data_IF_378302718697
#
_entry.id   IF_378302718697
#
_cell.length_a   1.000
_cell.length_b   1.000
_cell.length_c   1.000
_cell.angle_alpha   90.00
_cell.angle_beta   90.00
_cell.angle_gamma   90.00
#
_symmetry.space_group_name_H-M   'P 1'
#
loop_
_entity.id
_entity.type
_entity.pdbx_description
1 polymer ?
#
# COMPACT_ATOMS: atom_id res chain seq x y z
N UNK A 1 74.54 43.30 23.29
CA UNK A 1 72.82 42.25 23.32
C UNK A 1 72.22 42.28 22.15
N UNK A 2 72.50 43.08 21.37
CA UNK A 2 71.62 42.55 20.04
C UNK A 2 72.07 41.66 19.12
N UNK A 3 73.60 40.94 19.12
CA UNK A 3 73.68 40.09 18.80
C UNK A 3 73.06 38.40 18.62
N UNK A 4 73.36 38.58 19.59
CA UNK A 4 72.42 37.21 20.47
C UNK A 4 71.00 37.31 20.38
N UNK A 5 70.24 38.22 20.19
CA UNK A 5 68.90 38.37 19.44
C UNK A 5 68.37 38.32 18.16
N UNK A 6 69.65 38.60 17.41
CA UNK A 6 69.18 38.20 15.82
C UNK A 6 69.58 36.75 15.86
N UNK A 7 70.24 36.10 16.55
CA UNK A 7 70.74 34.63 16.28
C UNK A 7 69.42 34.00 16.83
N UNK A 8 68.86 34.66 18.26
CA UNK A 8 67.93 33.37 18.47
C UNK A 8 66.49 33.57 17.66
N UNK A 9 66.30 34.42 16.76
CA UNK A 9 65.10 34.90 16.25
C UNK A 9 65.94 33.80 15.18
N UNK A 10 66.28 34.04 14.17
CA UNK A 10 66.83 33.14 13.02
C UNK A 10 66.74 31.36 13.52
N UNK A 11 67.17 30.74 15.16
CA UNK A 11 66.80 29.66 15.23
C UNK A 11 65.31 29.88 14.91
N UNK A 12 64.20 30.52 15.63
CA UNK A 12 62.85 29.92 15.53
C UNK A 12 62.42 30.50 14.79
N UNK A 13 62.67 30.84 13.53
CA UNK A 13 62.29 31.05 11.99
C UNK A 13 62.82 29.73 11.16
N UNK A 14 64.04 29.19 11.51
CA UNK A 14 64.38 28.05 11.12
C UNK A 14 63.54 27.08 11.62
N UNK A 15 63.32 26.73 13.24
CA UNK A 15 62.33 26.05 13.70
C UNK A 15 60.70 25.67 13.29
N UNK A 16 60.42 26.93 13.00
CA UNK A 16 58.81 27.27 12.62
C UNK A 16 58.85 26.60 11.37
N UNK A 17 59.54 26.96 10.22
CA UNK A 17 60.08 26.66 9.14
C UNK A 17 60.09 25.20 8.88
N UNK A 18 60.80 24.48 9.78
CA UNK A 18 61.13 22.83 9.61
C UNK A 18 59.37 22.56 10.31
N UNK A 19 58.83 22.84 11.39
CA UNK A 19 57.39 22.52 11.89
C UNK A 19 56.31 22.33 10.41
N UNK A 20 56.50 23.56 9.93
CA UNK A 20 55.21 23.93 8.73
C UNK A 20 55.73 22.84 7.71
N UNK A 21 56.96 22.22 7.47
CA UNK A 21 57.27 21.47 5.99
C UNK A 21 56.99 19.78 6.90
N UNK A 22 56.80 19.39 7.69
CA UNK A 22 56.51 18.42 9.11
C UNK A 22 55.02 18.63 8.92
N UNK A 23 54.75 19.16 9.30
CA UNK A 23 52.93 19.68 9.36
C UNK A 23 52.80 19.47 7.72
N UNK A 24 52.60 20.17 6.60
CA UNK A 24 52.81 19.75 5.29
C UNK A 24 53.04 19.29 4.76
N UNK A 25 54.21 17.83 4.81
CA UNK A 25 54.38 16.51 4.81
C UNK A 25 53.36 15.84 5.08
N UNK A 26 52.67 15.49 6.45
CA UNK A 26 51.89 14.35 7.48
C UNK A 26 50.44 15.09 6.67
N UNK A 27 49.72 16.20 6.17
CA UNK A 27 48.60 17.10 5.73
C UNK A 27 48.50 16.39 4.37
N UNK A 28 49.87 16.06 3.64
CA UNK A 28 49.75 15.72 1.94
C UNK A 28 49.41 14.14 2.17
N UNK A 29 50.08 13.10 3.62
CA UNK A 29 50.29 11.72 3.32
C UNK A 29 48.91 11.62 3.80
N UNK A 30 48.25 12.09 4.73
CA UNK A 30 46.69 12.02 5.34
C UNK A 30 45.70 12.04 3.63
N UNK A 31 45.82 13.23 2.88
CA UNK A 31 44.94 13.64 1.83
C UNK A 31 45.09 12.79 0.93
N UNK A 32 46.52 11.94 0.81
CA UNK A 32 46.71 10.88 -0.38
C UNK A 32 45.78 9.67 0.11
N UNK A 33 46.09 9.65 2.20
CA UNK A 33 45.76 7.81 1.90
C UNK A 33 44.07 8.00 2.27
N UNK A 34 43.26 9.19 2.35
CA UNK A 34 41.60 9.53 2.47
C UNK A 34 41.49 9.28 0.92
N UNK A 35 41.79 9.62 0.17
CA UNK A 35 41.77 9.71 -1.63
C UNK A 35 41.58 8.38 -1.75
N UNK A 36 42.81 7.46 -1.16
CA UNK A 36 43.01 6.08 -2.19
C UNK A 36 42.21 5.05 -1.34
N UNK A 37 41.39 5.62 -0.27
CA UNK A 37 40.17 5.00 1.03
C UNK A 37 38.83 5.72 0.37
N UNK A 38 38.76 6.44 -0.90
CA UNK A 38 37.61 6.62 -1.81
C UNK A 38 36.38 6.72 -0.41
N UNK A 39 37.46 7.33 1.01
CA UNK A 39 35.77 7.72 2.05
C UNK A 39 35.31 8.80 1.89
N UNK A 40 35.87 9.83 0.60
CA UNK A 40 34.57 10.57 0.04
C UNK A 40 34.68 10.05 -1.11
N UNK A 41 33.42 9.23 -1.58
CA UNK A 41 33.07 8.71 -2.81
C UNK A 41 33.01 9.60 -3.76
N UNK A 42 33.17 9.35 -5.12
CA UNK A 42 32.71 11.03 -6.35
C UNK A 42 31.65 10.80 -6.11
N UNK A 43 31.34 12.44 -6.08
CA UNK A 43 30.11 13.13 -6.11
C UNK A 43 28.91 12.09 -7.15
N UNK A 44 28.80 11.02 -6.67
CA UNK A 44 27.44 10.53 -7.67
C UNK A 44 26.44 11.77 -8.21
N UNK A 45 26.79 11.82 -9.47
CA UNK A 45 26.07 13.29 -10.19
C UNK A 45 24.47 12.74 -9.85
N UNK A 46 23.85 13.45 -9.26
CA UNK A 46 22.54 13.17 -8.89
C UNK A 46 21.64 12.52 -10.13
N UNK A 47 21.91 12.85 -11.35
CA UNK A 47 21.66 12.93 -12.73
C UNK A 47 21.90 11.54 -12.95
N UNK A 48 22.37 10.47 -12.54
CA UNK A 48 22.84 9.33 -13.01
C UNK A 48 22.23 8.56 -11.94
N UNK A 49 22.06 9.16 -10.83
CA UNK A 49 20.82 8.48 -9.79
C UNK A 49 18.99 8.57 -10.46
N UNK A 50 19.00 9.54 -10.68
CA UNK A 50 17.76 9.22 -11.43
C UNK A 50 17.58 8.83 -12.91
N UNK A 51 18.75 8.68 -14.03
CA UNK A 51 18.67 7.44 -14.95
C UNK A 51 18.79 6.34 -14.43
N UNK A 52 19.20 5.89 -13.24
CA UNK A 52 18.99 4.76 -12.71
C UNK A 52 17.39 4.33 -12.34
N UNK A 53 16.53 3.72 -13.78
CA UNK A 53 15.63 3.07 -13.89
C UNK A 53 14.67 2.52 -12.61
N UNK A 54 15.54 1.85 -11.73
CA UNK A 54 15.47 1.41 -10.79
C UNK A 54 14.53 2.12 -9.71
N UNK A 55 14.43 3.19 -9.67
CA UNK A 55 13.38 3.74 -8.58
C UNK A 55 12.45 4.47 -8.95
N UNK A 56 12.24 4.23 -10.53
CA UNK A 56 11.22 5.01 -10.88
C UNK A 56 9.86 3.57 -11.29
N UNK A 57 10.64 2.44 -10.90
CA UNK A 57 9.81 0.97 -11.24
C UNK A 57 8.69 0.80 -10.11
N UNK A 58 9.28 1.27 -9.17
CA UNK A 58 8.54 1.13 -7.42
C UNK A 58 7.64 2.30 -7.73
N UNK A 59 5.73 1.68 -7.95
CA UNK A 59 5.19 2.56 -7.63
C UNK A 59 4.83 3.25 -6.58
N UNK A 60 4.42 4.75 -6.50
CA UNK A 60 4.43 5.31 -5.12
C UNK A 60 2.96 5.35 -5.03
N UNK A 61 2.38 4.64 -4.03
CA UNK A 61 0.81 4.55 -3.29
C UNK A 61 1.00 5.37 -2.08
N UNK A 62 2.48 5.97 -2.12
CA UNK A 62 1.91 7.01 -0.66
C UNK A 62 2.65 6.17 0.63
N UNK A 63 2.81 7.09 1.20
CA UNK A 63 3.12 7.07 2.90
C UNK A 63 2.76 5.50 3.73
N UNK A 64 3.80 4.68 3.85
CA UNK A 64 3.59 3.57 4.40
C UNK A 64 2.40 3.31 5.56
N UNK A 65 1.27 2.92 5.53
CA UNK A 65 0.57 2.74 6.51
C UNK A 65 0.59 2.23 7.73
N UNK A 66 0.83 2.47 9.07
CA UNK A 66 1.13 2.05 10.13
C UNK A 66 0.05 2.38 11.09
N UNK A 67 -0.57 1.07 11.84
CA UNK A 67 -1.74 1.52 13.11
C UNK A 67 -0.46 2.26 14.44
N UNK A 68 -1.29 3.88 14.27
CA UNK A 68 -0.76 4.46 15.53
C UNK A 68 -1.34 4.89 16.60
N UNK A 69 -1.03 4.65 17.51
CA UNK A 69 -1.99 4.70 19.06
C UNK A 69 -1.74 6.29 18.87
N UNK A 70 -2.75 7.18 18.96
CA UNK A 70 -3.35 8.22 19.61
C UNK A 70 -3.58 8.06 21.18
N UNK A 71 -3.95 9.12 21.77
CA UNK A 71 -4.78 9.39 23.05
C UNK A 71 -6.41 8.75 22.91
N UNK A 72 -7.19 9.49 22.16
CA UNK A 72 -8.24 8.42 21.97
C UNK A 72 -8.44 7.45 20.75
N UNK A 73 -7.66 7.27 19.93
CA UNK A 73 -8.06 6.21 18.69
C UNK A 73 -6.84 5.84 17.93
N UNK A 74 -6.85 5.11 17.41
CA UNK A 74 -5.86 4.06 16.83
C UNK A 74 -5.80 4.96 15.11
N UNK A 75 -4.99 5.53 14.32
CA UNK A 75 -5.06 6.03 13.32
C UNK A 75 -4.26 5.21 12.19
N UNK A 76 -4.79 5.09 10.71
CA UNK A 76 -4.00 3.92 10.27
C UNK A 76 -3.31 4.86 9.07
N UNK A 77 -4.54 5.30 8.27
CA UNK A 77 -3.54 6.53 6.74
C UNK A 77 -4.41 7.90 7.14
N UNK A 78 -3.76 8.62 6.05
CA UNK A 78 -4.48 10.16 6.41
C UNK A 78 -3.80 10.53 4.66
N UNK A 79 -5.22 11.56 4.12
CA UNK A 79 -4.62 11.22 2.68
C UNK A 79 -5.16 12.62 2.73
N UNK A 80 -5.33 13.39 1.87
CA UNK A 80 -4.90 15.19 1.62
C UNK A 80 -5.95 15.12 0.25
N UNK A 81 -7.13 15.11 0.29
CA UNK A 81 -8.42 15.31 -0.59
C UNK A 81 -8.63 16.89 -1.04
N UNK A 82 -8.34 17.69 -0.72
CA UNK A 82 -8.05 19.11 -0.90
C UNK A 82 -7.06 19.62 -0.63
N UNK A 83 -6.51 20.93 -1.05
CA UNK A 83 -5.46 21.25 -0.66
C UNK A 83 -5.19 21.57 0.36
N UNK A 84 -6.45 21.80 1.64
CA UNK A 84 -6.50 22.46 3.02
C UNK A 84 -7.33 21.20 3.77
N UNK A 85 -7.58 20.28 3.14
CA UNK A 85 -8.86 19.22 3.78
C UNK A 85 -8.10 17.61 4.27
N UNK A 86 -7.64 17.39 5.10
CA UNK A 86 -7.50 16.45 5.18
C UNK A 86 -8.08 15.37 5.79
N UNK A 87 -8.45 13.44 5.35
CA UNK A 87 -9.61 12.72 5.64
C UNK A 87 -8.11 11.64 5.99
N UNK A 88 -8.47 11.39 7.26
CA UNK A 88 -8.06 9.89 7.87
C UNK A 88 -8.58 8.68 8.27
N UNK A 89 -8.34 7.52 8.19
CA UNK A 89 -9.07 6.58 8.80
C UNK A 89 -8.73 6.05 10.47
N UNK A 90 -9.67 5.67 10.88
CA UNK A 90 -9.54 6.02 12.39
C UNK A 90 -10.38 4.88 12.92
N UNK A 91 -9.93 4.38 13.94
CA UNK A 91 -10.82 3.11 15.19
C UNK A 91 -10.40 3.74 16.60
N UNK A 92 -11.62 4.44 16.84
CA UNK A 92 -11.95 4.92 18.32
C UNK A 92 -11.15 4.10 19.61
N UNK A 93 -11.08 4.31 20.51
CA UNK A 93 -10.68 3.84 21.80
C UNK A 93 -12.42 3.58 22.64
N UNK A 94 -12.42 3.04 22.94
CA UNK A 94 -13.73 2.33 23.82
C UNK A 94 -13.62 3.37 24.48
N UNK A 95 -14.90 4.40 24.54
CA UNK A 95 -15.30 5.08 26.22
C UNK A 95 -14.51 6.44 26.09
N UNK A 96 -13.28 6.74 24.98
CA UNK A 96 -12.84 7.74 24.95
C UNK A 96 -13.43 9.17 24.07
N UNK A 97 -13.11 10.75 24.65
CA UNK A 97 -13.50 11.67 24.13
C UNK A 97 -13.04 11.67 22.85
N UNK A 98 -13.89 12.54 22.12
CA UNK A 98 -13.30 13.03 20.35
C UNK A 98 -12.28 14.05 20.36
N UNK A 99 -11.42 13.98 19.42
CA UNK A 99 -10.47 15.46 19.50
C UNK A 99 -11.40 16.25 19.29
N UNK A 100 -10.74 17.56 19.55
CA UNK A 100 -11.07 18.58 19.81
C UNK A 100 -10.41 19.49 18.65
N UNK A 101 -9.63 19.67 18.26
CA UNK A 101 -8.20 20.30 17.42
C UNK A 101 -7.60 19.14 16.94
N UNK A 102 -7.42 20.05 15.83
CA UNK A 102 -6.86 19.06 14.15
C UNK A 102 -5.82 20.39 14.06
N UNK A 103 -4.58 19.81 13.57
CA UNK A 103 -3.04 19.75 13.01
C UNK A 103 -2.91 20.15 11.63
N UNK A 104 -2.65 20.89 11.04
CA UNK A 104 -1.68 20.21 9.60
C UNK A 104 -0.56 20.94 9.78
N UNK A 105 0.59 19.73 9.25
CA UNK A 105 1.97 20.71 9.24
C UNK A 105 2.55 20.79 8.22
N UNK A 106 3.39 21.57 7.41
CA UNK A 106 3.73 22.15 6.68
C UNK A 106 5.57 22.16 6.78
N UNK A 107 5.87 22.22 5.83
CA UNK A 107 7.64 21.81 5.72
C UNK A 107 7.94 23.32 5.50
N UNK A 108 7.44 23.92 5.25
CA UNK A 108 7.68 25.91 5.24
C UNK A 108 8.01 26.44 6.71
N UNK A 109 6.92 25.78 7.50
CA UNK A 109 6.38 26.23 9.24
C UNK A 109 6.82 25.25 10.08
N UNK A 110 7.69 25.75 11.16
CA UNK A 110 8.30 25.21 12.60
C UNK A 110 6.51 24.60 13.12
N UNK A 111 5.36 25.97 13.01
CA UNK A 111 4.11 25.77 13.67
C UNK A 111 3.06 25.07 13.07
N UNK A 112 2.40 24.18 13.08
CA UNK A 112 1.56 23.64 12.07
C UNK A 112 0.09 24.85 12.49
N UNK A 113 -0.82 24.87 10.96
CA UNK A 113 -2.04 25.55 11.39
C UNK A 113 -3.06 24.80 11.93
N UNK A 114 -3.55 25.32 12.78
CA UNK A 114 -4.93 24.95 13.29
C UNK A 114 -6.27 24.80 12.36
N UNK A 115 -6.65 23.65 12.55
CA UNK A 115 -7.61 23.32 11.25
C UNK A 115 -9.36 22.96 12.31
N UNK A 116 -10.03 22.36 11.70
CA UNK A 116 -11.49 22.52 12.22
C UNK A 116 -11.72 20.92 12.13
N UNK A 117 -12.02 20.31 13.52
CA UNK A 117 -12.13 18.82 13.18
C UNK A 117 -13.94 18.42 12.92
N UNK A 118 -14.10 17.26 11.96
CA UNK A 118 -15.26 16.86 11.96
C UNK A 118 -15.31 15.53 11.81
N UNK A 119 -16.25 14.27 12.10
CA UNK A 119 -15.86 12.82 11.62
C UNK A 119 -17.64 12.33 11.03
N UNK A 120 -17.35 11.46 10.24
CA UNK A 120 -18.34 10.86 9.71
C UNK A 120 -17.66 9.07 9.96
N UNK A 121 -19.13 8.37 10.71
CA UNK A 121 -19.18 7.04 10.51
C UNK A 121 -18.74 6.32 8.51
N UNK A 122 -17.81 4.95 8.76
CA UNK A 122 -18.24 4.86 7.82
C UNK A 122 -19.18 3.58 7.11
N UNK A 123 -19.58 2.79 7.94
CA UNK A 123 -21.03 2.21 7.69
C UNK A 123 -21.80 2.17 9.24
N UNK A 124 -22.87 2.20 8.81
CA UNK A 124 -23.97 2.13 9.59
C UNK A 124 -24.64 0.94 9.94
N UNK A 125 -23.65 0.19 11.23
CA UNK A 125 -24.05 -0.95 11.79
C UNK A 125 -24.06 -1.15 13.24
N UNK A 126 -24.28 -2.08 13.50
CA UNK A 126 -24.82 -2.22 15.34
C UNK A 126 -23.71 -2.57 15.90
N UNK A 127 -22.72 -2.95 14.74
CA UNK A 127 -21.07 -3.62 15.52
C UNK A 127 -19.83 -2.69 16.17
N UNK A 128 -19.92 -3.21 17.81
CA UNK A 128 -19.47 -2.47 18.54
C UNK A 128 -17.48 -1.83 18.11
N UNK A 129 -17.52 -2.48 17.17
CA UNK A 129 -16.27 -1.19 16.09
C UNK A 129 -16.72 -0.84 15.23
N UNK A 130 -17.02 0.49 15.39
CA UNK A 130 -17.31 1.32 14.28
C UNK A 130 -15.79 1.87 13.56
N UNK A 131 -15.21 1.75 12.71
CA UNK A 131 -14.05 2.81 11.87
C UNK A 131 -15.02 3.91 11.70
N UNK A 132 -14.19 4.76 11.42
CA UNK A 132 -14.59 6.58 11.08
C UNK A 132 -13.72 6.94 10.62
N UNK A 133 -13.81 8.26 9.53
CA UNK A 133 -12.96 9.23 8.92
C UNK A 133 -13.11 10.06 9.89
N UNK A 134 -11.69 10.80 10.32
CA UNK A 134 -11.90 12.08 10.96
C UNK A 134 -10.98 13.01 9.80
N UNK A 135 -12.10 14.44 9.95
CA UNK A 135 -11.60 15.19 8.49
C UNK A 135 -10.91 16.93 9.92
N UNK A 136 -10.11 17.11 8.75
CA UNK A 136 -9.23 18.34 9.24
C UNK A 136 -9.01 19.52 8.19
N UNK A 137 -10.08 20.42 8.10
CA UNK A 137 -9.73 21.56 7.41
C UNK A 137 -9.22 22.59 8.25
N UNK A 138 -8.44 22.95 7.28
CA UNK A 138 -8.21 24.32 7.16
C UNK A 138 -7.85 25.81 6.70
N UNK A 139 -8.07 26.80 6.97
CA UNK A 139 -7.97 28.23 6.01
C UNK A 139 -6.68 28.28 5.47
N UNK A 140 -7.19 29.40 4.52
CA UNK A 140 -5.34 29.82 3.86
C UNK A 140 -4.18 28.57 4.09
N UNK A 141 -4.11 27.85 3.40
CA UNK A 141 -3.33 27.15 3.61
C UNK A 141 -2.66 27.11 1.68
N UNK A 142 -1.25 27.56 2.08
CA UNK A 142 -0.59 27.84 0.48
C UNK A 142 -0.15 26.64 0.07
N UNK A 143 1.13 26.13 0.73
CA UNK A 143 1.69 24.77 0.70
C UNK A 143 0.98 23.27 0.78
N UNK A 144 1.36 22.56 0.22
CA UNK A 144 0.60 21.44 0.26
C UNK A 144 0.89 20.64 1.62
N UNK A 145 -0.10 20.40 3.10
CA UNK A 145 0.19 19.77 4.05
C UNK A 145 1.17 18.24 3.98
N UNK A 146 2.04 17.97 4.88
CA UNK A 146 2.94 16.87 4.46
C UNK A 146 2.48 15.55 5.80
N UNK A 147 2.03 16.24 6.74
CA UNK A 147 1.14 15.33 8.20
C UNK A 147 0.26 16.22 8.56
N UNK A 148 -0.79 15.19 9.36
CA UNK A 148 -1.83 16.05 10.21
C UNK A 148 -1.87 15.00 11.09
N UNK A 149 -2.10 15.54 12.80
CA UNK A 149 -2.71 15.39 13.60
C UNK A 149 -3.54 15.00 14.39
N UNK A 150 -4.43 14.95 15.38
CA UNK A 150 -5.26 15.01 16.33
C UNK A 150 -5.09 15.23 17.24
N UNK A 151 -5.85 16.15 18.15
CA UNK A 151 -5.75 16.15 19.79
C UNK A 151 -6.88 16.14 20.38
N UNK A 152 -6.83 15.54 21.83
CA UNK A 152 -8.58 15.99 22.51
C UNK A 152 -7.58 16.95 23.73
N UNK A 153 -6.23 17.27 23.85
CA UNK A 153 -6.19 18.08 25.13
C UNK A 153 -5.63 19.63 24.24
N UNK A 154 -5.84 20.57 25.45
CA UNK A 154 -5.58 22.02 24.43
C UNK A 154 -3.94 22.48 25.21
N UNK A 155 -3.26 21.40 25.37
CA UNK A 155 -1.70 21.45 25.50
C UNK A 155 -0.95 21.55 24.45
N UNK A 156 -0.21 22.84 23.97
CA UNK A 156 0.71 22.70 23.05
C UNK A 156 2.02 21.56 23.77
N UNK A 157 1.76 20.90 23.51
CA UNK A 157 3.05 20.07 24.12
C UNK A 157 3.58 19.60 22.68
N UNK A 158 4.84 19.21 22.46
CA UNK A 158 5.67 19.26 21.26
C UNK A 158 5.59 17.62 20.55
N UNK A 159 4.56 16.66 21.30
CA UNK A 159 4.38 15.25 21.33
C UNK A 159 3.59 15.47 20.42
N UNK A 160 2.98 16.01 19.88
CA UNK A 160 1.29 15.40 18.89
C UNK A 160 2.17 14.81 17.73
N UNK A 161 1.81 13.39 17.69
CA UNK A 161 1.96 12.21 16.61
C UNK A 161 1.71 12.78 15.48
N UNK A 162 2.60 12.93 14.68
CA UNK A 162 2.04 13.36 13.26
C UNK A 162 1.70 11.92 12.36
N UNK A 163 0.98 11.83 11.81
CA UNK A 163 0.45 10.98 10.67
C UNK A 163 0.89 11.85 9.03
N UNK A 164 1.56 10.66 8.36
CA UNK A 164 1.73 11.33 6.97
C UNK A 164 0.88 11.72 6.48
N UNK A 165 0.77 12.56 5.35
CA UNK A 165 -0.11 12.79 4.10
C UNK A 165 0.05 12.33 3.00
N UNK A 166 -0.98 11.37 2.37
CA UNK A 166 -0.90 10.72 0.93
C UNK A 166 -1.49 12.05 0.19
N UNK A 167 -0.94 12.89 -0.90
CA UNK A 167 -1.82 13.52 -1.54
C UNK A 167 -1.98 13.46 -2.62
N UNK A 168 -3.15 13.41 -2.40
CA UNK A 168 -4.69 12.58 -3.76
C UNK A 168 -5.43 13.99 -3.95
N UNK A 169 -5.26 15.36 -4.09
CA UNK A 169 -5.68 16.11 -4.26
C UNK A 169 -5.29 16.45 -6.16
N UNK A 170 -3.90 16.50 -5.96
CA UNK A 170 -3.39 16.64 -7.44
C UNK A 170 -2.75 15.69 -7.98
N UNK A 171 -3.14 15.73 -9.31
CA UNK A 171 -2.77 14.67 -10.41
C UNK A 171 -1.89 14.07 -10.37
N UNK A 172 -1.17 13.03 -9.89
CA UNK A 172 0.10 12.69 -10.14
C UNK A 172 0.22 12.31 -11.85
N UNK A 173 1.75 12.17 -12.03
CA UNK A 173 2.12 12.02 -13.49
C UNK A 173 1.33 10.66 -13.90
N UNK A 174 0.95 10.64 -15.35
CA UNK A 174 0.03 9.65 -15.59
C UNK A 174 0.94 8.06 -15.42
N UNK A 175 0.37 7.61 -14.10
CA UNK A 175 0.71 6.15 -14.39
C UNK A 175 -0.69 5.25 -15.41
N UNK A 176 -0.98 5.08 -16.21
CA UNK A 176 -2.37 4.52 -16.62
C UNK A 176 -2.11 3.11 -16.03
N UNK A 177 -2.43 3.06 -15.10
CA UNK A 177 -2.71 1.75 -14.32
C UNK A 177 -4.66 1.12 -14.25
N UNK A 178 -4.63 0.37 -15.52
CA UNK A 178 -6.03 -0.10 -15.72
C UNK A 178 -6.91 -0.47 -14.59
N UNK A 179 -6.47 -1.83 -13.82
CA UNK A 179 -6.46 -2.05 -12.65
C UNK A 179 -6.17 -2.92 -11.77
N UNK A 180 -6.55 -2.13 -10.54
CA UNK A 180 -5.36 -2.49 -8.91
C UNK A 180 -6.54 -3.39 -8.55
N UNK A 181 -6.04 -4.04 -7.81
CA UNK A 181 -6.34 -5.47 -6.77
C UNK A 181 -6.11 -4.92 -5.31
N UNK A 182 -6.35 -4.87 -4.50
CA UNK A 182 -6.37 -5.08 -3.09
C UNK A 182 -6.66 -6.36 -2.05
N UNK A 183 -5.44 -7.14 -2.24
CA UNK A 183 -6.03 -8.30 -0.55
C UNK A 183 -6.20 -7.91 1.52
N UNK A 184 -6.91 -7.82 1.54
CA UNK A 184 -6.89 -7.53 2.75
C UNK A 184 -5.99 -9.24 4.13
N UNK A 185 -5.99 -8.21 4.89
CA UNK A 185 -4.84 -9.05 5.36
C UNK A 185 -5.91 -10.55 6.43
N UNK A 186 -5.18 -11.64 5.60
CA UNK A 186 -6.03 -12.60 5.68
C UNK A 186 -4.78 -14.10 6.13
N UNK A 187 -5.30 -15.05 6.62
CA UNK A 187 -5.01 -16.30 7.34
C UNK A 187 -3.86 -16.01 5.73
N UNK A 188 -2.29 -16.48 6.01
CA UNK A 188 -1.48 -16.29 4.67
C UNK A 188 -1.40 -17.77 4.40
N UNK A 189 -1.52 -17.84 3.18
CA UNK A 189 -0.62 -19.70 2.80
C UNK A 189 -0.28 -19.24 1.16
N UNK A 190 0.96 -19.45 1.26
CA UNK A 190 2.02 -19.18 -0.14
C UNK A 190 1.08 -20.45 -1.67
N UNK A 191 0.31 -21.67 -1.16
CA UNK A 191 -0.26 -21.66 -2.06
C UNK A 191 -1.62 -21.03 -2.91
N UNK A 192 -2.40 -20.40 -1.83
CA UNK A 192 -3.68 -19.39 -2.13
C UNK A 192 -3.15 -18.40 -2.78
N UNK A 193 -1.58 -18.19 -1.92
CA UNK A 193 -1.39 -16.40 -2.43
C UNK A 193 -0.52 -16.29 -4.04
N UNK A 194 0.07 -17.30 -4.69
CA UNK A 194 0.56 -18.07 -5.70
C UNK A 194 -0.28 -18.25 -6.81
N UNK A 195 -1.34 -19.27 -6.40
CA UNK A 195 -2.46 -19.21 -7.40
C UNK A 195 -3.10 -17.59 -7.63
N UNK A 196 -3.89 -17.12 -6.43
CA UNK A 196 -4.46 -16.12 -6.32
C UNK A 196 -3.40 -14.42 -7.33
N UNK A 197 -2.46 -14.48 -7.42
CA UNK A 197 -1.36 -13.73 -8.00
C UNK A 197 -1.77 -14.00 -9.47
N UNK A 198 -1.18 -15.49 -9.43
CA UNK A 198 -0.82 -16.18 -11.16
C UNK A 198 -2.36 -15.82 -11.98
N UNK A 199 -3.90 -16.26 -11.49
CA UNK A 199 -4.70 -16.05 -11.85
C UNK A 199 -5.35 -14.51 -12.43
N UNK A 200 -5.07 -14.07 -11.57
CA UNK A 200 -5.28 -11.99 -11.79
C UNK A 200 -4.25 -11.78 -12.37
N UNK A 201 -3.30 -11.63 -12.70
CA UNK A 201 -2.38 -11.50 -13.78
C UNK A 201 -2.79 -12.05 -15.42
N UNK A 202 -2.88 -13.19 -14.84
CA UNK A 202 -3.79 -13.55 -16.26
C UNK A 202 -4.33 -13.31 -16.93
N UNK A 203 -5.68 -12.75 -15.98
CA UNK A 203 -6.67 -12.18 -16.45
C UNK A 203 -6.70 -10.77 -16.89
N UNK A 204 -5.41 -9.57 -16.67
CA UNK A 204 -5.07 -8.55 -16.97
C UNK A 204 -4.96 -7.94 -16.17
N UNK A 205 -5.23 -8.24 -14.49
CA UNK A 205 -4.76 -7.35 -13.39
C UNK A 205 -2.72 -6.63 -13.43
N UNK A 206 -2.82 -5.53 -13.28
CA UNK A 206 -1.25 -4.74 -13.94
C UNK A 206 -1.16 -4.69 -12.33
N UNK A 207 -1.76 -4.46 -11.05
CA UNK A 207 -1.16 -3.85 -10.03
C UNK A 207 -1.65 -4.55 -8.80
N UNK A 208 -1.19 -4.37 -7.59
CA UNK A 208 -1.47 -5.27 -6.87
C UNK A 208 -1.03 -4.82 -5.04
N UNK A 209 -2.03 -4.86 -3.95
CA UNK A 209 -1.35 -4.10 -2.94
C UNK A 209 -1.96 -4.73 -1.45
N UNK A 210 -1.05 -5.68 -1.55
CA UNK A 210 -1.63 -6.55 -0.03
C UNK A 210 -1.35 -5.99 1.15
N UNK A 211 -2.09 -6.27 1.81
CA UNK A 211 -2.24 -5.14 3.34
C UNK A 211 -1.58 -6.88 4.11
N UNK A 212 -0.12 -6.51 4.80
CA UNK A 212 0.56 -7.81 4.52
C UNK A 212 0.75 -7.66 6.56
N UNK A 213 0.48 -8.81 6.94
CA UNK A 213 0.71 -9.00 8.81
C UNK A 213 1.42 -10.54 8.60
N UNK A 214 1.33 -11.39 7.60
CA UNK A 214 2.00 -12.63 7.93
C UNK A 214 2.52 -13.21 6.74
N UNK A 215 3.01 -12.40 5.59
CA UNK A 215 3.72 -12.69 4.77
C UNK A 215 5.09 -12.84 4.80
N UNK A 216 5.88 -13.80 4.86
CA UNK A 216 7.05 -14.47 4.99
C UNK A 216 8.15 -13.24 4.49
N UNK A 217 9.02 -12.64 4.92
CA UNK A 217 9.71 -11.72 4.15
C UNK A 217 10.64 -12.33 2.95
N UNK A 218 11.17 -13.35 2.60
CA UNK A 218 11.90 -14.27 1.76
C UNK A 218 10.67 -14.02 0.73
N UNK A 219 9.76 -14.59 0.54
CA UNK A 219 8.05 -14.22 -0.16
C UNK A 219 8.52 -13.38 -0.75
N UNK A 220 7.85 -11.89 0.34
CA UNK A 220 8.07 -10.40 -0.26
C UNK A 220 8.91 -10.03 -0.75
N UNK A 221 10.42 -10.51 -1.40
CA UNK A 221 11.65 -10.02 -1.69
C UNK A 221 11.48 -10.75 -3.14
N UNK A 222 11.07 -12.00 -2.56
CA UNK A 222 11.16 -13.00 -4.13
C UNK A 222 9.95 -12.21 -5.48
N UNK A 223 8.99 -11.70 -4.80
CA UNK A 223 7.74 -10.85 -5.66
C UNK A 223 8.23 -9.90 -6.07
N UNK A 224 8.68 -9.03 -5.36
CA UNK A 224 9.41 -7.50 -5.33
C UNK A 224 10.41 -7.66 -6.60
N UNK A 225 10.91 -8.62 -6.96
CA UNK A 225 12.20 -9.37 -7.80
C UNK A 225 11.09 -9.92 -9.26
N UNK A 226 10.25 -10.46 -8.85
CA UNK A 226 9.52 -11.09 -9.88
C UNK A 226 8.62 -9.96 -10.74
N UNK A 227 7.94 -9.31 -10.06
CA UNK A 227 7.22 -7.84 -10.18
C UNK A 227 7.98 -7.27 -11.62
N UNK A 228 9.43 -7.34 -11.26
CA UNK A 228 9.63 -6.39 -12.24
C UNK A 228 10.12 -7.33 -13.70
N UNK A 229 9.88 -8.17 -13.68
CA UNK A 229 9.74 -9.15 -14.81
C UNK A 229 8.30 -9.43 -15.50
N UNK A 230 7.84 -9.19 -14.48
CA UNK A 230 5.82 -9.51 -15.10
C UNK A 230 5.56 -8.28 -15.62
N UNK A 231 6.37 -6.93 -15.52
CA UNK A 231 5.73 -5.38 -15.29
C UNK A 231 4.34 -5.47 -14.84
N UNK A 232 4.33 -5.55 -13.58
CA UNK A 232 3.58 -5.79 -12.34
C UNK A 232 3.10 -4.61 -11.36
N UNK A 233 2.52 -4.36 -11.20
CA UNK A 233 3.02 -3.01 -9.80
C UNK A 233 2.48 -4.12 -8.48
N UNK A 234 3.77 -3.96 -7.27
CA UNK A 234 3.28 -4.78 -6.40
C UNK A 234 3.53 -3.96 -5.20
N UNK A 235 2.85 -3.83 -3.98
CA UNK A 235 2.65 -2.92 -2.85
C UNK A 235 2.94 -3.97 -1.79
N UNK A 236 3.33 -4.09 -0.62
CA UNK A 236 2.97 -4.52 0.74
C UNK A 236 3.03 -3.53 1.87
N UNK A 237 1.78 -3.50 1.89
CA UNK A 237 1.42 -2.46 3.04
C UNK A 237 1.64 -2.76 4.40
N UNK A 238 2.15 -2.74 5.52
CA UNK A 238 1.81 -3.20 7.14
C UNK A 238 0.78 -3.03 7.21
N UNK A 239 -0.02 -4.29 7.86
CA UNK A 239 -0.68 -4.27 9.10
C UNK A 239 -0.79 -5.11 10.34
N UNK A 240 -0.81 -4.13 11.41
CA UNK A 240 -0.01 -3.95 12.94
C UNK A 240 -1.67 -4.04 13.62
N UNK A 241 -2.75 -4.45 13.12
CA UNK A 241 -4.24 -4.18 13.67
C UNK A 241 -3.89 -4.08 15.04
N UNK A 242 -4.45 -3.17 16.18
CA UNK A 242 -4.43 -2.81 17.12
C UNK A 242 -5.65 -3.97 18.46
N UNK A 243 -6.64 -4.32 16.98
CA UNK A 243 -7.61 -5.06 18.18
C UNK A 243 -7.77 -6.30 17.56
N UNK A 244 -7.99 -7.58 17.59
CA UNK A 244 -8.18 -8.59 17.46
C UNK A 244 -8.96 -8.54 16.04
N UNK A 245 -9.03 -9.09 14.99
CA UNK A 245 -9.57 -9.31 13.91
C UNK A 245 -10.40 -9.08 13.77
N UNK A 246 -11.62 -8.08 13.49
CA UNK A 246 -13.10 -7.35 13.04
C UNK A 246 -13.56 -7.81 11.74
N UNK A 247 -14.97 -7.95 11.55
CA UNK A 247 -15.42 -7.66 10.47
C UNK A 247 -15.29 -6.01 9.76
N UNK A 248 -14.96 -5.34 10.57
CA UNK A 248 -14.45 -3.84 10.36
C UNK A 248 -13.31 -3.79 9.26
N UNK A 249 -11.95 -5.02 9.80
CA UNK A 249 -10.85 -4.90 8.87
C UNK A 249 -11.41 -4.51 7.14
N UNK A 250 -12.36 -5.21 6.54
CA UNK A 250 -12.68 -5.74 5.24
C UNK A 250 -12.83 -3.68 4.75
N UNK A 251 -13.93 -3.34 5.41
CA UNK A 251 -14.52 -2.03 5.07
C UNK A 251 -12.94 -1.15 5.39
N UNK A 252 -12.40 -0.99 6.50
CA UNK A 252 -10.86 -0.11 6.47
C UNK A 252 -9.96 -0.46 5.38
N UNK A 253 -9.69 -1.42 5.22
CA UNK A 253 -8.95 -1.97 4.20
C UNK A 253 -9.39 -1.37 2.33
N UNK A 254 -10.82 -1.59 2.50
CA UNK A 254 -11.58 -1.24 1.26
C UNK A 254 -11.19 0.31 0.94
N UNK A 255 -11.56 0.87 2.16
CA UNK A 255 -11.45 2.41 1.67
C UNK A 255 -10.21 2.89 1.74
N UNK A 256 -9.20 2.50 2.67
CA UNK A 256 -8.01 2.89 2.46
C UNK A 256 -7.21 2.50 0.85
N UNK A 257 -7.65 1.11 0.02
CA UNK A 257 -7.76 1.02 -1.04
C UNK A 257 -7.98 2.06 -1.90
N UNK A 258 -9.35 2.26 -1.67
CA UNK A 258 -9.74 3.46 -2.66
C UNK A 258 -9.37 4.74 -2.67
N UNK A 259 -8.45 4.99 -1.71
CA UNK A 259 -8.18 6.38 -1.25
C UNK A 259 -6.78 6.43 -2.19
N UNK A 260 -6.21 5.08 -2.01
CA UNK A 260 -4.64 4.93 -2.05
C UNK A 260 -4.53 5.21 -4.08
N UNK A 261 -5.91 4.62 -4.37
CA UNK A 261 -5.58 4.08 -6.08
C UNK A 261 -6.46 5.23 -6.89
N UNK A 262 -6.72 6.48 -5.90
CA UNK A 262 -7.90 6.99 -6.83
C UNK A 262 -6.40 7.98 -7.55
N UNK A 263 -6.96 8.38 -8.75
CA UNK A 263 -6.55 8.93 -10.25
C UNK A 263 -4.90 8.03 -9.73
N UNK A 264 -4.89 7.21 -9.67
CA UNK A 264 -3.97 6.44 -10.18
C UNK A 264 -4.19 4.96 -10.65
N UNK A 265 -5.43 4.22 -10.82
CA UNK A 265 -5.48 3.25 -11.34
C UNK A 265 -7.10 3.89 -11.99
N UNK A 266 -7.41 3.06 -13.13
CA UNK A 266 -9.05 3.37 -13.67
C UNK A 266 -10.02 2.35 -12.88
N UNK A 267 -9.57 1.27 -12.52
CA UNK A 267 -10.09 0.74 -11.96
C UNK A 267 -9.64 0.07 -10.69
N UNK A 268 -10.38 -0.39 -8.99
CA UNK A 268 -10.19 -0.81 -7.94
C UNK A 268 -10.88 -1.91 -7.14
N UNK A 269 -10.34 -2.97 -7.19
CA UNK A 269 -11.17 -4.22 -6.55
C UNK A 269 -10.41 -4.33 -5.46
N UNK A 270 -11.42 -4.87 -4.28
CA UNK A 270 -10.61 -5.71 -3.20
C UNK A 270 -11.58 -6.99 -2.94
N UNK A 271 -10.68 -7.94 -2.94
CA UNK A 271 -10.18 -9.70 -3.46
C UNK A 271 -9.73 -10.22 -2.05
N UNK A 272 -10.16 -11.32 -1.36
CA UNK A 272 -9.60 -12.36 -0.38
C UNK A 272 -8.76 -12.97 -1.36
N UNK A 273 -7.62 -13.81 -0.66
CA UNK A 273 -6.94 -14.37 -1.58
C UNK A 273 -7.78 -16.21 -1.83
N UNK A 274 -8.77 -16.02 -1.87
CA UNK A 274 -9.69 -17.33 -1.90
C UNK A 274 -10.71 -17.11 -2.53
N UNK A 275 -10.80 -15.80 -3.20
CA UNK A 275 -12.04 -14.67 -4.25
C UNK A 275 -11.26 -14.46 -5.58
N UNK A 276 -12.38 -15.37 -6.56
CA UNK A 276 -11.34 -14.81 -8.39
C UNK A 276 -12.42 -14.21 -9.20
N UNK A 277 -12.00 -13.48 -9.85
CA UNK A 277 -13.00 -12.79 -10.84
C UNK A 277 -12.76 -13.49 -12.01
N UNK A 278 -14.25 -13.97 -12.44
CA UNK A 278 -13.61 -14.85 -13.48
C UNK A 278 -14.86 -14.89 -14.36
N UNK A 279 -14.33 -13.88 -15.64
CA UNK A 279 -14.86 -13.22 -16.81
C UNK A 279 -15.67 -14.52 -17.36
N UNK A 280 -17.03 -14.72 -17.97
CA UNK A 280 -17.94 -15.28 -18.52
C UNK A 280 -17.50 -15.20 -20.00
N UNK A 281 -18.28 -13.81 -20.45
CA UNK A 281 -18.11 -13.71 -21.67
C UNK A 281 -16.51 -13.33 -22.05
N UNK A 282 -15.68 -12.88 -21.52
CA UNK A 282 -14.26 -12.38 -22.15
C UNK A 282 -12.95 -13.34 -21.70
N UNK A 283 -11.84 -13.06 -21.63
CA UNK A 283 -10.52 -13.83 -21.25
C UNK A 283 -10.29 -12.71 -19.92
N UNK A 284 -10.18 -11.37 -20.50
CA UNK A 284 -9.94 -10.42 -19.86
C UNK A 284 -10.59 -9.73 -19.03
N UNK A 285 -10.00 -9.17 -17.58
CA UNK A 285 -11.08 -8.37 -16.84
C UNK A 285 -11.57 -6.84 -17.66
N UNK A 286 -10.53 -6.28 -18.04
CA UNK A 286 -10.43 -5.46 -18.92
C UNK A 286 -12.21 -4.95 -19.84
N UNK A 287 -12.08 -6.07 -21.04
CA UNK A 287 -13.35 -6.21 -21.43
C UNK A 287 -14.57 -5.76 -20.79
N UNK A 288 -14.76 -6.21 -19.08
CA UNK A 288 -15.39 -6.51 -18.26
C UNK A 288 -15.87 -4.62 -18.03
N UNK A 289 -14.71 -3.82 -18.13
CA UNK A 289 -14.62 -2.85 -17.11
C UNK A 289 -15.43 -1.75 -17.62
N UNK A 290 -16.16 -1.28 -18.96
CA UNK A 290 -16.97 -0.50 -19.58
C UNK A 290 -17.79 0.57 -18.67
N UNK A 291 -18.20 0.05 -17.44
CA UNK A 291 -19.39 0.86 -16.39
C UNK A 291 -18.97 1.28 -15.67
N UNK A 292 -18.97 2.58 -15.11
CA UNK A 292 -18.71 3.38 -14.26
C UNK A 292 -18.36 2.64 -12.50
N UNK A 293 -19.42 1.72 -12.92
CA UNK A 293 -19.19 0.19 -11.10
C UNK A 293 -19.64 -0.83 -11.46
N UNK A 294 -18.90 -1.76 -11.53
CA UNK A 294 -19.43 -2.86 -11.95
C UNK A 294 -19.66 -3.88 -10.68
N UNK A 295 -20.65 -4.59 -10.16
CA UNK A 295 -21.37 -5.41 -9.63
C UNK A 295 -21.17 -6.93 -9.60
N UNK A 296 -20.44 -7.58 -9.49
CA UNK A 296 -19.99 -8.85 -9.08
C UNK A 296 -20.60 -9.79 -8.41
N UNK A 297 -21.91 -10.66 -8.41
CA UNK A 297 -22.13 -11.61 -8.05
C UNK A 297 -21.26 -12.33 -7.17
N UNK A 298 -21.27 -13.05 -6.04
CA UNK A 298 -20.21 -14.13 -5.43
C UNK A 298 -20.54 -15.52 -5.17
N UNK A 299 -20.15 -16.52 -6.17
CA UNK A 299 -20.66 -17.72 -5.78
C UNK A 299 -19.51 -18.62 -5.12
N UNK A 300 -19.98 -19.40 -3.99
CA UNK A 300 -19.26 -20.11 -3.21
C UNK A 300 -19.09 -21.56 -3.94
N UNK A 301 -17.78 -21.79 -4.29
CA UNK A 301 -17.10 -23.28 -4.43
C UNK A 301 -16.60 -24.10 -3.29
N UNK A 302 -17.07 -25.53 -3.12
CA UNK A 302 -16.69 -26.09 -2.03
C UNK A 302 -15.21 -26.68 -2.91
N UNK A 303 -14.25 -26.27 -1.69
CA UNK A 303 -13.21 -26.87 -2.29
C UNK A 303 -12.81 -27.88 -1.22
N UNK A 304 -12.78 -29.41 -1.95
CA UNK A 304 -12.22 -30.44 -1.30
C UNK A 304 -10.86 -30.28 -0.93
N UNK A 305 -10.23 -31.59 -0.40
CA UNK A 305 -8.65 -32.00 0.16
C UNK A 305 -8.17 -32.35 -1.37
N UNK A 306 -8.25 -31.06 -2.43
CA UNK A 306 -7.40 -31.60 -3.95
C UNK A 306 -6.21 -31.87 -4.03
N UNK A 307 -5.76 -32.08 -5.26
CA UNK A 307 -4.25 -32.89 -5.65
C UNK A 307 -3.47 -31.31 -5.21
N UNK A 308 -2.43 -31.85 -4.18
CA UNK A 308 -1.23 -30.40 -4.35
C UNK A 308 -0.53 -30.03 -5.48
N UNK A 309 -0.25 -30.88 -6.73
CA UNK A 309 0.01 -30.43 -8.12
C UNK A 309 -0.79 -29.56 -9.50
N UNK A 310 -1.67 -29.09 -8.22
CA UNK A 310 -3.12 -28.20 -9.07
C UNK A 310 -3.89 -27.35 -8.66
N UNK A 311 -4.10 -26.50 -8.98
CA UNK A 311 -4.18 -25.15 -8.68
C UNK A 311 -5.93 -25.64 -7.98
N UNK A 312 -6.34 -24.77 -7.07
CA UNK A 312 -7.75 -25.78 -6.30
C UNK A 312 -9.16 -25.00 -7.22
N UNK A 313 -8.62 -24.07 -7.86
CA UNK A 313 -9.70 -23.43 -8.52
C UNK A 313 -10.09 -23.81 -9.61
N UNK A 314 -8.80 -24.91 -10.25
CA UNK A 314 -9.10 -25.86 -11.55
C UNK A 314 -9.60 -27.46 -11.05
N UNK A 315 -10.09 -27.20 -10.02
CA UNK A 315 -10.28 -29.43 -9.46
C UNK A 315 -11.73 -28.44 -8.19
N UNK A 316 -12.01 -27.24 -7.97
CA UNK A 316 -13.34 -27.44 -7.30
C UNK A 316 -14.77 -26.76 -8.15
N UNK A 317 -15.53 -27.35 -8.70
CA UNK A 317 -16.65 -26.90 -9.74
C UNK A 317 -17.71 -26.62 -8.87
N UNK A 318 -17.87 -27.51 -7.73
CA UNK A 318 -19.43 -27.62 -7.16
C UNK A 318 -19.47 -26.37 -6.24
N UNK A 319 -20.52 -25.60 -7.04
CA UNK A 319 -21.13 -24.31 -6.37
C UNK A 319 -22.06 -24.54 -5.57
N UNK A 320 -22.48 -23.61 -4.66
CA UNK A 320 -23.18 -24.00 -2.93
C UNK A 320 -25.04 -23.40 -4.25
N UNK A 321 -25.77 -24.26 -3.59
CA UNK A 321 -26.85 -23.73 -4.25
C UNK A 321 -27.77 -22.79 -3.22
N UNK A 322 -27.27 -21.41 -2.24
CA UNK A 322 -27.50 -20.47 -1.76
C UNK A 322 -28.31 -19.38 -1.92
N UNK A 323 -29.95 -19.75 -2.25
CA UNK A 323 -30.84 -18.66 -2.69
C UNK A 323 -31.03 -17.51 -1.32
N UNK A 324 -30.02 -17.70 -0.30
CA UNK A 324 -30.26 -16.69 0.91
C UNK A 324 -29.12 -15.84 0.92
N UNK A 325 -27.80 -16.24 0.56
CA UNK A 325 -26.77 -15.79 0.24
C UNK A 325 -25.96 -14.58 -0.68
N UNK A 326 -26.83 -13.85 -0.62
CA UNK A 326 -26.65 -12.81 -2.00
C UNK A 326 -25.56 -11.32 -2.03
N UNK A 327 -24.12 -12.17 -1.96
CA UNK A 327 -22.84 -11.35 -1.21
C UNK A 327 -22.35 -10.99 -2.83
N UNK A 328 -21.97 -10.10 -3.26
CA UNK A 328 -21.78 -9.01 -3.80
C UNK A 328 -20.28 -8.35 -3.86
N UNK A 329 -19.36 -8.32 -5.07
CA UNK A 329 -17.84 -7.65 -4.62
C UNK A 329 -18.28 -6.46 -6.01
N UNK A 330 -17.60 -5.25 -5.58
CA UNK A 330 -17.41 -4.20 -6.53
C UNK A 330 -16.25 -3.98 -7.05
N UNK A 331 -16.42 -3.77 -8.42
CA UNK A 331 -15.27 -2.93 -9.03
C UNK A 331 -15.66 -1.36 -9.36
N UNK A 332 -14.79 -0.72 -8.96
CA UNK A 332 -14.74 0.70 -8.87
C UNK A 332 -14.23 1.79 -9.51
N UNK A 333 -14.82 2.27 -10.33
CA UNK A 333 -14.18 3.10 -11.43
C UNK A 333 -13.61 4.29 -10.26
N UNK A 334 -12.32 4.32 -10.39
CA UNK A 334 -11.53 5.55 -9.25
C UNK A 334 -11.42 6.98 -10.00
N UNK A 335 -12.47 7.43 -10.45
CA UNK A 335 -12.44 8.96 -10.80
C UNK A 335 -12.95 9.73 -9.86
N UNK A 336 -13.79 9.62 -9.34
CA UNK A 336 -14.32 10.85 -8.19
C UNK A 336 -13.80 10.84 -6.77
N UNK A 337 -12.94 11.87 -6.86
CA UNK A 337 -12.64 12.54 -5.56
C UNK A 337 -13.52 12.18 -4.30
N UNK A 338 -14.61 12.69 -4.50
CA UNK A 338 -15.16 12.89 -2.99
C UNK A 338 -15.86 12.07 -2.55
N UNK A 339 -15.18 10.16 -2.56
CA UNK A 339 -15.51 9.26 -1.83
C UNK A 339 -16.56 9.03 -1.91
N UNK A 340 -17.83 9.38 -2.28
CA UNK A 340 -18.96 8.95 -2.33
C UNK A 340 -19.23 8.08 -3.79
N UNK A 341 -18.56 6.69 -3.61
CA UNK A 341 -18.54 5.55 -3.86
C UNK A 341 -20.27 5.63 -4.34
N UNK A 342 -21.37 6.50 -4.99
CA UNK A 342 -22.76 6.26 -4.93
C UNK A 342 -23.00 4.62 -4.68
N UNK A 343 -24.21 4.27 -4.03
CA UNK A 343 -24.34 2.98 -3.84
C UNK A 343 -25.85 2.67 -4.67
N UNK A 344 -25.99 3.10 -5.57
CA UNK A 344 -26.78 2.62 -7.01
C UNK A 344 -25.99 1.81 -8.33
N UNK A 345 -25.20 0.56 -7.50
CA UNK A 345 -25.06 -0.12 -8.24
C UNK A 345 -25.88 -0.53 -9.11
N UNK A 346 -25.15 -0.66 -10.16
CA UNK A 346 -26.29 -1.77 -11.49
C UNK A 346 -26.14 -3.00 -10.91
N UNK A 347 -27.90 -3.77 -11.10
CA UNK A 347 -28.36 -4.82 -10.31
C UNK A 347 -26.73 -6.12 -10.85
N UNK A 348 -26.80 -7.08 -9.98
CA UNK A 348 -25.35 -7.58 -10.16
C UNK A 348 -25.65 -8.31 -11.60
N UNK A 349 -24.47 -8.19 -12.49
CA UNK A 349 -24.87 -8.66 -13.53
C UNK A 349 -23.82 -10.28 -14.12
N UNK A 350 -24.49 -11.27 -13.26
CA UNK A 350 -23.70 -12.33 -13.48
C UNK A 350 -22.94 -13.11 -14.32
N UNK A 351 -23.71 -12.32 -15.73
CA UNK A 351 -23.96 -13.04 -17.40
C UNK A 351 -22.88 -12.61 -17.70
N UNK A 352 -21.82 -11.48 -17.50
CA UNK A 352 -20.81 -11.01 -17.92
C UNK A 352 -19.71 -11.74 -17.13
N UNK A 353 -19.60 -11.13 -15.63
CA UNK A 353 -18.43 -11.87 -14.49
C UNK A 353 -19.09 -12.59 -13.37
N UNK A 354 -18.31 -13.68 -12.48
CA UNK A 354 -18.85 -13.62 -11.06
C UNK A 354 -17.38 -13.84 -10.49
N UNK A 355 -17.71 -13.41 -9.17
CA UNK A 355 -16.33 -13.97 -8.22
C UNK A 355 -16.37 -15.55 -7.55
N UNK A 356 -15.75 -15.87 -7.86
CA UNK A 356 -15.74 -17.38 -7.52
C UNK A 356 -14.48 -17.61 -6.33
N UNK A 357 -15.50 -17.47 -5.07
CA UNK A 357 -15.28 -17.72 -3.86
C UNK A 357 -14.91 -19.03 -3.05
N UNK A 358 -13.78 -19.93 -2.78
CA UNK A 358 -13.31 -20.89 -2.37
C UNK A 358 -13.45 -21.20 -1.02
N UNK A 359 -14.17 -22.09 -0.55
CA UNK A 359 -14.15 -22.20 1.13
C UNK A 359 -14.36 -23.84 1.32
N UNK A 360 -14.10 -24.25 2.60
CA UNK A 360 -14.31 -25.31 2.92
C UNK A 360 -16.05 -25.93 3.37
N UNK A 361 -16.56 -26.74 2.46
CA UNK A 361 -18.13 -27.02 2.53
C UNK A 361 -18.21 -28.67 3.69
N UNK A 362 -19.17 -28.60 3.93
CA UNK A 362 -20.38 -29.97 4.95
C UNK A 362 -20.50 -30.57 4.07
N UNK A 363 -20.39 -31.78 4.38
CA UNK A 363 -20.71 -33.19 3.29
C UNK A 363 -22.35 -32.73 3.22
N UNK A 364 -22.94 -32.62 3.55
CA UNK A 364 -24.66 -32.60 3.20
C UNK A 364 -25.06 -31.06 2.24
N UNK A 365 -24.04 -30.19 2.19
CA UNK A 365 -24.10 -28.58 1.07
C UNK A 365 -24.98 -29.36 -0.38
N UNK A 366 -26.20 -28.67 -0.56
CA UNK A 366 -26.86 -28.75 -2.42
C UNK A 366 -25.80 -28.01 -3.14
N UNK A 367 -25.29 -28.72 -4.13
CA UNK A 367 -23.94 -28.16 -5.08
C UNK A 367 -24.85 -28.43 -6.49
N UNK A 368 -23.94 -27.37 -7.39
CA UNK A 368 -24.47 -27.52 -8.82
C UNK A 368 -23.22 -27.18 -9.04
N UNK A 369 -22.52 -27.68 -10.59
CA UNK A 369 -21.47 -27.46 -11.14
C UNK A 369 -21.62 -26.34 -12.45
N UNK A 370 -20.20 -25.79 -11.93
CA UNK A 370 -19.71 -24.46 -12.59
C UNK A 370 -18.65 -24.80 -13.15
N UNK A 371 -18.16 -24.71 -14.69
CA UNK A 371 -16.72 -25.26 -15.20
C UNK A 371 -16.54 -23.72 -15.87
N UNK A 372 -16.71 -22.67 -15.96
CA UNK A 372 -16.06 -21.41 -16.28
C UNK A 372 -14.73 -20.76 -16.17
N UNK A 373 -14.00 -21.51 -14.67
CA UNK A 373 -12.57 -21.38 -14.70
C UNK A 373 -12.23 -22.13 -15.67
N UNK A 374 -12.34 -23.57 -16.04
CA UNK A 374 -11.86 -24.18 -16.56
C UNK A 374 -11.17 -23.36 -18.35
N UNK A 375 -11.85 -22.60 -18.74
CA UNK A 375 -11.36 -21.41 -19.58
C UNK A 375 -9.83 -21.28 -19.71
N UNK A 376 -9.72 -21.31 -18.37
CA UNK A 376 -8.44 -20.60 -18.13
C UNK A 376 -7.31 -22.07 -17.80
N UNK A 377 -7.42 -23.19 -18.04
CA UNK A 377 -6.86 -23.93 -17.26
C UNK A 377 -5.55 -23.82 -17.87
N UNK A 378 -5.47 -24.43 -19.30
CA UNK A 378 -4.28 -24.25 -20.21
C UNK A 378 -3.06 -23.05 -19.53
N UNK A 379 -3.64 -21.98 -19.44
CA UNK A 379 -2.50 -20.65 -19.49
C UNK A 379 -2.29 -20.60 -18.26
N UNK A 380 -3.03 -21.36 -16.77
CA UNK A 380 -2.87 -20.58 -15.65
C UNK A 380 -2.38 -22.14 -15.35
N UNK A 381 -2.55 -23.50 -16.02
CA UNK A 381 -1.29 -24.13 -15.10
C UNK A 381 -0.25 -23.90 -16.13
N UNK A 382 0.21 -23.52 -16.78
CA UNK A 382 1.28 -22.88 -17.22
C UNK A 382 2.12 -21.49 -16.80
N UNK A 383 1.51 -20.63 -16.15
CA UNK A 383 1.97 -19.83 -15.47
C UNK A 383 3.41 -20.05 -14.83
N UNK A 384 4.40 -19.66 -14.64
CA UNK A 384 5.89 -19.92 -14.23
C UNK A 384 5.72 -20.11 -12.49
N UNK A 385 4.79 -19.35 -11.90
CA UNK A 385 5.03 -18.91 -10.58
C UNK A 385 3.88 -20.24 -10.22
N UNK A 386 3.12 -21.05 -10.75
CA UNK A 386 2.34 -21.89 -10.17
C UNK A 386 3.37 -23.49 -10.77
N UNK A 387 4.10 -23.44 -11.70
CA UNK A 387 4.75 -24.69 -12.21
C UNK A 387 6.36 -24.45 -11.06
N UNK A 388 6.42 -22.97 -10.60
CA UNK A 388 7.82 -23.04 -9.31
C UNK A 388 6.87 -23.75 -8.00
N UNK A 389 6.10 -23.22 -7.85
CA UNK A 389 4.99 -23.85 -6.79
C UNK A 389 4.82 -25.21 -6.52
N UNK A 390 4.28 -25.93 -8.21
CA UNK A 390 4.05 -27.28 -8.23
C UNK A 390 5.41 -28.35 -7.91
N UNK A 391 6.56 -27.50 -8.41
CA UNK A 391 7.78 -28.33 -8.11
C UNK A 391 8.58 -27.94 -7.03
N UNK A 392 7.93 -27.21 -6.02
CA UNK A 392 8.61 -26.70 -4.81
C UNK A 392 9.91 -26.60 -4.81
N UNK A 393 9.93 -25.35 -5.74
CA UNK A 393 10.81 -24.85 -6.26
C UNK A 393 10.35 -23.01 -5.56
N UNK A 394 9.43 -22.58 -4.72
CA UNK A 394 9.74 -21.55 -3.98
C UNK A 394 9.73 -21.20 -2.62
#
# INVERSE_FOLDING_TARGET
>A
MKKYHQLILLIISAISLGLFLIYRHEYNRLHYVLEVFNFFGQPCNFSDLQTIDFTLRQHDWGPPPVWQETENAYIYSAFLIEKSKAKAIVLPKDGQKLPKNCYLWLEDRKKPLTGKFSFSKMVDGANSLVPYFYYCTATNVETAPFAVSFNSITKHDGNVKKIPLNDISAPKPTVDINITVCVPPLLFSKRKFVEFFSFHRLIGVESFIFYDKDIPRRLVKLMENLSKRLDVRLAFLPWNFPKTETAAVRTIVENDCLLRTLRQSKFTAVLELNEYIVPVSSFTVNDLLRDSKASLPVRKFCSGNGDLGKPVALQSYNVINDARFNSVRYIYKNDNPDGYWDNEAAAPDGSRASVHKYIKCDANTKTTKDYNMMKFSTDFTRSTLVQLLVHNQL
#
